data_IF_205339580806
#
_entry.id   IF_205339580806
#
_cell.length_a   1.000
_cell.length_b   1.000
_cell.length_c   1.000
_cell.angle_alpha   90.00
_cell.angle_beta   90.00
_cell.angle_gamma   90.00
#
_symmetry.space_group_name_H-M   'P 1'
#
loop_
_entity.id
_entity.type
_entity.pdbx_description
1 polymer ?
#
# COMPACT_ATOMS: atom_id res chain seq x y z
N UNK A 1 17.96 8.42 -8.39
CA UNK A 1 18.72 7.17 -9.39
C UNK A 1 17.84 7.38 -10.75
N UNK A 2 16.48 7.79 -11.10
CA UNK A 2 15.61 7.33 -12.29
C UNK A 2 16.14 8.89 -13.11
N UNK A 3 16.65 10.09 -12.76
CA UNK A 3 17.17 11.18 -13.71
C UNK A 3 18.31 10.79 -13.63
N UNK A 4 20.04 9.59 -13.28
CA UNK A 4 20.33 9.53 -14.04
C UNK A 4 19.96 8.37 -15.09
N UNK A 5 19.81 7.60 -14.81
CA UNK A 5 18.95 6.90 -15.70
C UNK A 5 18.66 7.08 -17.08
N UNK A 6 17.84 8.04 -16.70
CA UNK A 6 17.32 8.77 -18.03
C UNK A 6 18.28 9.33 -18.95
N UNK A 7 19.50 10.17 -18.23
CA UNK A 7 20.34 10.96 -18.74
C UNK A 7 21.18 9.83 -19.36
N UNK A 8 21.53 8.66 -18.91
CA UNK A 8 22.77 7.65 -19.65
C UNK A 8 22.13 7.35 -20.77
N UNK A 9 20.97 7.03 -20.46
CA UNK A 9 20.47 6.43 -21.17
C UNK A 9 19.88 7.18 -22.64
N UNK A 10 19.68 8.16 -22.63
CA UNK A 10 19.48 9.40 -23.36
C UNK A 10 20.95 9.57 -24.37
N UNK A 11 22.32 9.41 -23.78
CA UNK A 11 23.50 9.86 -24.56
C UNK A 11 24.20 10.72 -23.66
N UNK A 12 23.86 11.02 -22.88
CA UNK A 12 24.48 12.07 -21.57
C UNK A 12 25.08 11.57 -20.58
N UNK A 13 26.16 11.85 -19.55
CA UNK A 13 26.72 11.10 -18.58
C UNK A 13 26.56 11.62 -17.11
N UNK A 14 26.88 10.67 -16.23
CA UNK A 14 26.83 10.40 -14.74
C UNK A 14 27.90 9.45 -14.26
N UNK A 15 28.78 10.61 -13.53
CA UNK A 15 29.57 10.06 -12.80
C UNK A 15 29.01 9.73 -11.33
N UNK A 16 30.28 9.11 -10.70
CA UNK A 16 30.15 8.55 -9.09
C UNK A 16 30.46 10.08 -8.37
N UNK A 17 30.49 10.44 -7.16
CA UNK A 17 30.54 11.26 -6.50
C UNK A 17 31.15 10.53 -5.14
N UNK A 18 32.07 11.73 -4.57
CA UNK A 18 32.78 11.27 -3.31
C UNK A 18 32.07 12.19 -2.31
N UNK A 19 30.84 13.03 -3.02
CA UNK A 19 29.99 13.92 -1.97
C UNK A 19 28.75 13.52 -2.27
N UNK A 20 28.14 12.81 -1.32
CA UNK A 20 27.06 12.65 -0.92
C UNK A 20 26.16 13.49 -0.53
N UNK A 21 24.99 13.52 -1.26
CA UNK A 21 24.41 14.88 -0.77
C UNK A 21 22.70 14.27 -0.33
N UNK A 22 22.54 14.27 1.41
CA UNK A 22 21.31 13.31 1.96
C UNK A 22 20.69 14.26 2.83
N UNK A 23 19.84 15.14 2.03
CA UNK A 23 19.01 15.99 3.19
C UNK A 23 18.67 17.28 2.47
N UNK A 24 17.87 18.08 3.40
CA UNK A 24 17.95 19.57 3.07
C UNK A 24 18.89 20.00 2.48
N UNK A 25 18.13 21.00 0.57
CA UNK A 25 19.02 21.48 0.58
C UNK A 25 18.17 22.80 -0.73
N UNK A 26 18.74 23.67 -1.34
CA UNK A 26 17.81 24.48 -2.12
C UNK A 26 18.45 24.49 -3.55
N UNK A 27 17.04 24.26 -4.21
CA UNK A 27 17.21 24.62 -5.63
C UNK A 27 16.38 26.38 -6.41
N UNK A 28 18.24 26.16 -6.98
CA UNK A 28 17.75 27.72 -7.91
C UNK A 28 17.44 27.16 -9.18
N UNK A 29 15.86 28.14 -9.58
CA UNK A 29 15.36 27.96 -10.76
C UNK A 29 16.13 28.43 -11.88
N UNK A 30 16.03 27.82 -13.10
CA UNK A 30 17.06 28.88 -14.41
C UNK A 30 16.15 29.17 -15.46
N UNK A 31 15.15 28.09 -15.29
CA UNK A 31 14.30 28.71 -16.75
C UNK A 31 13.20 28.35 -16.19
N UNK A 32 11.78 28.52 -16.85
CA UNK A 32 10.42 28.38 -16.85
C UNK A 32 10.11 26.90 -17.59
N UNK A 33 9.24 26.18 -16.75
CA UNK A 33 8.84 24.92 -17.15
C UNK A 33 7.44 24.66 -16.79
N UNK A 34 6.63 23.89 -17.84
CA UNK A 34 5.66 23.03 -17.65
C UNK A 34 4.89 22.44 -16.00
N UNK A 35 6.72 21.23 -15.66
CA UNK A 35 7.09 20.79 -14.09
C UNK A 35 6.35 22.01 -12.97
N UNK A 36 6.70 22.91 -13.23
CA UNK A 36 6.66 23.57 -11.65
C UNK A 36 6.17 25.21 -12.15
N UNK A 37 5.04 25.39 -13.43
CA UNK A 37 4.26 26.21 -13.77
C UNK A 37 3.30 26.39 -12.98
N UNK A 38 3.32 28.17 -12.41
CA UNK A 38 2.55 28.55 -11.25
C UNK A 38 3.08 28.24 -10.11
N UNK A 39 3.94 28.17 -9.95
CA UNK A 39 4.68 27.45 -8.92
C UNK A 39 6.26 28.21 -8.47
N UNK A 40 6.83 27.71 -9.23
CA UNK A 40 8.56 28.38 -9.05
C UNK A 40 8.77 28.94 -10.83
N UNK A 41 9.41 29.70 -10.19
CA UNK A 41 10.15 31.17 -11.82
C UNK A 41 11.39 30.96 -11.27
N UNK A 42 12.39 31.86 -12.37
CA UNK A 42 13.41 31.21 -12.81
C UNK A 42 14.18 32.75 -11.70
N UNK A 43 15.26 32.22 -10.69
CA UNK A 43 15.94 33.54 -9.63
C UNK A 43 15.49 33.17 -8.82
N UNK A 44 14.62 31.90 -8.16
CA UNK A 44 13.85 32.08 -7.29
C UNK A 44 14.88 30.48 -6.41
N UNK A 45 14.93 30.58 -5.26
CA UNK A 45 15.56 29.63 -4.72
C UNK A 45 13.75 28.64 -3.91
N UNK A 46 14.22 27.46 -3.79
CA UNK A 46 13.10 26.12 -3.22
C UNK A 46 13.63 25.40 -2.58
N UNK A 47 13.45 25.29 -1.17
CA UNK A 47 13.56 23.87 -0.67
C UNK A 47 13.43 22.70 -0.66
N UNK A 48 13.96 21.76 -1.20
CA UNK A 48 14.12 20.01 -1.44
C UNK A 48 14.81 19.23 -0.65
N UNK A 49 14.30 18.11 -0.80
CA UNK A 49 15.01 16.70 -0.61
C UNK A 49 15.88 16.38 -1.07
N UNK A 50 16.91 16.20 -1.23
CA UNK A 50 18.31 15.55 -1.91
C UNK A 50 18.35 14.35 -1.74
N UNK A 51 19.02 13.84 -2.36
CA UNK A 51 19.17 12.58 -2.06
C UNK A 51 19.96 11.58 -3.52
N UNK A 52 21.03 11.73 -3.42
CA UNK A 52 22.51 11.45 -4.04
C UNK A 52 23.90 11.25 -3.84
N UNK A 53 24.33 10.39 -4.15
CA UNK A 53 25.78 9.86 -4.49
C UNK A 53 26.12 10.09 -5.65
N UNK A 54 26.15 10.15 -6.30
CA UNK A 54 26.13 10.05 -8.12
C UNK A 54 25.32 11.45 -8.46
N UNK A 55 26.30 11.71 -9.72
CA UNK A 55 25.52 12.76 -10.19
C UNK A 55 25.41 13.16 -11.67
N UNK A 56 24.63 13.65 -12.83
CA UNK A 56 25.15 14.38 -14.13
C UNK A 56 26.34 14.97 -13.95
N UNK A 57 27.01 15.37 -15.31
CA UNK A 57 27.81 15.91 -15.73
C UNK A 57 28.26 16.15 -16.85
N UNK A 58 27.09 15.07 -17.92
CA UNK A 58 26.93 16.04 -19.23
C UNK A 58 25.61 15.95 -19.33
N UNK A 59 24.97 16.38 -19.75
CA UNK A 59 23.00 16.51 -20.54
C UNK A 59 23.07 15.90 -21.58
N UNK A 60 21.85 14.98 -22.25
CA UNK A 60 21.99 14.06 -23.23
C UNK A 60 21.69 15.72 -23.97
N UNK A 61 21.84 15.02 -26.04
CA UNK A 61 21.64 16.29 -26.42
C UNK A 61 19.89 16.41 -26.74
N UNK A 62 19.50 17.80 -26.46
CA UNK A 62 17.70 18.57 -26.54
C UNK A 62 17.71 18.39 -25.52
N UNK A 63 18.84 18.03 -24.35
CA UNK A 63 18.05 18.77 -22.41
C UNK A 63 18.65 19.88 -22.52
N UNK A 64 17.71 20.03 -21.25
CA UNK A 64 18.40 21.86 -20.59
C UNK A 64 18.18 21.57 -19.67
N UNK A 65 19.13 22.66 -18.80
CA UNK A 65 19.19 23.07 -17.13
C UNK A 65 17.98 23.54 -16.92
N UNK A 66 17.59 23.04 -16.04
CA UNK A 66 15.68 23.97 -15.30
C UNK A 66 16.14 24.54 -13.81
N UNK A 67 16.90 23.49 -13.29
CA UNK A 67 17.52 24.61 -12.02
C UNK A 67 18.81 23.74 -11.39
N UNK A 68 19.51 24.24 -10.78
CA UNK A 68 20.77 23.80 -10.10
C UNK A 68 21.00 24.28 -8.36
N UNK A 69 21.20 23.16 -8.18
CA UNK A 69 21.91 23.32 -6.30
C UNK A 69 23.55 23.90 -6.51
N UNK A 70 23.76 24.40 -5.57
CA UNK A 70 24.87 24.03 -4.49
C UNK A 70 25.91 23.30 -5.38
N UNK A 71 25.66 21.70 -4.47
CA UNK A 71 25.92 20.83 -5.23
C UNK A 71 25.89 19.72 -6.38
N UNK A 72 24.74 20.16 -7.15
CA UNK A 72 24.31 19.75 -8.64
C UNK A 72 24.05 20.93 -9.33
N UNK A 73 24.46 20.58 -10.61
CA UNK A 73 24.88 21.94 -11.61
C UNK A 73 23.11 21.47 -12.39
N UNK A 74 23.12 19.85 -12.08
CA UNK A 74 21.57 19.29 -13.04
C UNK A 74 20.73 19.33 -12.07
N UNK A 75 20.54 20.11 -11.21
CA UNK A 75 19.45 19.38 -10.49
C UNK A 75 18.13 18.94 -10.84
N UNK A 76 18.10 19.89 -11.91
CA UNK A 76 16.88 19.52 -12.42
C UNK A 76 17.08 19.94 -13.96
N UNK A 77 16.81 18.93 -15.10
CA UNK A 77 17.07 19.16 -16.34
C UNK A 77 15.89 18.67 -17.00
N UNK A 78 15.18 18.97 -18.24
CA UNK A 78 13.90 18.21 -19.26
C UNK A 78 14.52 18.75 -20.30
N UNK A 79 13.48 17.82 -21.42
CA UNK A 79 13.52 17.78 -22.48
C UNK A 79 11.77 18.22 -22.98
N UNK A 80 11.87 19.60 -23.05
CA UNK A 80 10.31 19.96 -22.73
C UNK A 80 9.20 19.23 -24.07
N UNK A 81 9.48 19.40 -25.05
CA UNK A 81 9.16 18.59 -26.45
C UNK A 81 9.08 17.02 -26.35
N UNK A 82 9.70 16.71 -25.55
CA UNK A 82 9.97 15.37 -25.20
C UNK A 82 8.92 15.11 -24.15
N UNK A 83 8.50 15.69 -23.15
CA UNK A 83 7.73 15.89 -21.87
C UNK A 83 8.72 14.60 -21.01
N UNK A 84 10.30 14.60 -21.38
CA UNK A 84 11.22 14.52 -20.54
C UNK A 84 11.58 15.12 -18.91
N UNK A 85 11.97 14.68 -17.75
CA UNK A 85 12.10 15.61 -16.85
C UNK A 85 13.19 14.73 -15.55
N UNK A 86 14.23 15.05 -15.06
CA UNK A 86 14.97 14.48 -14.64
C UNK A 86 14.87 15.47 -13.41
N UNK A 87 14.74 15.01 -11.70
CA UNK A 87 14.78 15.14 -10.89
C UNK A 87 15.86 14.70 -10.03
N UNK A 88 16.63 15.17 -9.33
CA UNK A 88 17.43 15.01 -8.51
C UNK A 88 17.15 14.74 -6.94
N UNK A 89 16.39 15.62 -6.53
CA UNK A 89 15.26 15.54 -4.95
C UNK A 89 14.05 14.30 -5.63
N UNK A 90 13.74 14.27 -3.87
CA UNK A 90 12.35 13.41 -3.64
C UNK A 90 11.12 14.79 -3.87
N UNK A 91 10.23 14.56 -5.02
CA UNK A 91 8.81 15.23 -4.53
C UNK A 91 7.76 14.73 -3.42
N UNK A 92 8.09 13.37 -3.36
CA UNK A 92 7.20 12.75 -2.91
C UNK A 92 6.97 13.12 -0.87
N UNK A 93 8.53 13.24 -0.64
CA UNK A 93 8.59 13.71 0.71
C UNK A 93 8.39 14.57 1.05
N UNK A 94 7.59 14.63 2.30
CA UNK A 94 7.36 16.39 3.19
C UNK A 94 8.12 17.42 2.89
N UNK A 95 9.78 16.62 3.29
CA UNK A 95 10.90 17.62 3.42
C UNK A 95 11.26 18.63 1.98
N UNK A 96 10.35 18.47 0.64
CA UNK A 96 9.89 19.02 -0.33
C UNK A 96 8.59 19.99 -0.09
N UNK A 97 8.40 21.25 0.44
CA UNK A 97 7.07 21.18 0.30
C UNK A 97 5.82 21.75 -0.65
N UNK A 98 6.61 22.48 -2.10
CA UNK A 98 6.02 22.24 -2.75
C UNK A 98 5.78 20.49 -3.93
N UNK A 99 6.33 19.63 -3.25
CA UNK A 99 6.68 18.39 -4.01
C UNK A 99 5.14 17.76 -4.79
N UNK A 100 4.27 17.82 -4.06
CA UNK A 100 2.96 17.20 -4.03
C UNK A 100 2.20 18.82 -5.35
N UNK A 101 2.67 19.24 -5.44
CA UNK A 101 2.06 20.35 -6.95
C UNK A 101 3.19 20.05 -8.01
N UNK A 102 4.25 19.75 -7.41
CA UNK A 102 5.26 19.23 -8.66
C UNK A 102 4.52 18.13 -9.33
N UNK A 103 4.32 16.97 -8.63
CA UNK A 103 3.85 15.90 -9.24
C UNK A 103 2.29 16.10 -9.75
N UNK A 104 1.64 16.42 -9.36
CA UNK A 104 0.48 17.16 -9.72
C UNK A 104 1.09 18.21 -11.30
N UNK A 105 1.20 18.95 -11.18
CA UNK A 105 1.89 19.53 -12.41
C UNK A 105 2.34 18.33 -13.95
N UNK A 106 3.00 17.40 -12.97
CA UNK A 106 3.88 16.12 -13.84
C UNK A 106 2.48 15.46 -14.28
N UNK A 107 1.50 14.88 -13.53
CA UNK A 107 0.27 14.16 -14.03
C UNK A 107 -0.64 14.47 -14.64
N UNK A 108 -1.30 15.80 -14.69
CA UNK A 108 -1.95 16.36 -14.88
C UNK A 108 -1.50 17.05 -16.20
N UNK A 109 -0.72 18.43 -16.33
CA UNK A 109 -0.74 19.15 -17.32
C UNK A 109 0.29 18.26 -18.53
N UNK A 110 1.69 17.75 -17.74
CA UNK A 110 2.62 16.93 -18.83
C UNK A 110 1.59 15.80 -19.33
N UNK A 111 1.31 15.07 -18.69
CA UNK A 111 1.16 14.01 -18.52
C UNK A 111 -0.29 13.53 -19.25
N UNK A 112 -1.31 14.36 -18.84
CA UNK A 112 -2.53 14.52 -19.50
C UNK A 112 -3.77 13.82 -18.67
N UNK A 113 -3.04 13.02 -17.56
CA UNK A 113 -4.28 11.85 -17.15
C UNK A 113 -5.16 12.64 -15.94
N UNK A 114 -6.14 12.86 -16.17
CA UNK A 114 -6.97 13.94 -15.62
C UNK A 114 -7.45 13.45 -14.04
N UNK A 115 -7.32 12.59 -13.82
CA UNK A 115 -7.44 12.38 -12.02
C UNK A 115 -8.89 11.26 -11.69
N UNK A 116 -8.92 10.44 -12.46
CA UNK A 116 -10.97 9.68 -12.16
C UNK A 116 -10.17 8.85 -11.45
N UNK A 117 -8.84 8.54 -10.86
CA UNK A 117 -9.21 7.38 -9.57
C UNK A 117 -9.15 8.38 -8.17
N UNK A 118 -10.37 7.81 -7.70
CA UNK A 118 -11.16 8.56 -6.81
C UNK A 118 -11.99 7.02 -5.71
N UNK A 119 -11.87 7.75 -4.33
CA UNK A 119 -12.45 6.29 -3.65
C UNK A 119 -14.30 6.19 -3.76
N UNK A 120 -14.65 6.78 -4.66
CA UNK A 120 -15.71 6.84 -5.03
C UNK A 120 -15.99 5.54 -6.59
N UNK A 121 -15.00 5.90 -7.07
CA UNK A 121 -14.75 5.34 -8.92
C UNK A 121 -14.26 3.94 -7.94
N UNK A 122 -13.59 3.64 -6.97
CA UNK A 122 -12.24 2.69 -6.82
C UNK A 122 -13.90 1.94 -5.74
N UNK A 123 -14.69 2.29 -4.78
CA UNK A 123 -15.58 1.69 -4.24
C UNK A 123 -16.67 0.87 -5.35
N UNK A 124 -17.16 1.64 -6.25
CA UNK A 124 -17.90 0.92 -7.16
C UNK A 124 -17.44 0.02 -7.94
N UNK A 125 -16.17 0.14 -8.39
CA UNK A 125 -15.16 -0.83 -9.61
C UNK A 125 -15.14 -2.35 -8.36
N UNK A 126 -15.01 -1.71 -6.99
CA UNK A 126 -14.49 -3.24 -6.09
C UNK A 126 -15.78 -3.73 -6.01
N UNK A 127 -16.67 -3.46 -5.74
CA UNK A 127 -18.04 -3.97 -5.64
C UNK A 127 -18.68 -4.70 -6.88
N UNK A 128 -18.64 -3.93 -7.67
CA UNK A 128 -18.56 -4.94 -9.28
C UNK A 128 -18.13 -5.81 -9.41
N UNK A 129 -16.47 -5.87 -9.16
CA UNK A 129 -15.67 -6.92 -9.03
C UNK A 129 -15.58 -8.03 -8.60
N UNK A 130 -16.13 -7.73 -7.21
CA UNK A 130 -16.57 -8.70 -6.09
C UNK A 130 -18.04 -9.22 -6.53
N UNK A 131 -19.05 -8.52 -7.26
CA UNK A 131 -20.17 -9.02 -7.69
C UNK A 131 -19.98 -10.25 -8.57
N UNK A 132 -19.48 -9.95 -9.63
CA UNK A 132 -18.98 -10.67 -10.76
C UNK A 132 -17.96 -11.98 -10.41
N UNK A 133 -17.39 -11.98 -9.58
CA UNK A 133 -16.10 -12.72 -8.96
C UNK A 133 -17.10 -13.88 -7.99
N UNK A 134 -17.81 -13.76 -7.27
CA UNK A 134 -18.55 -14.35 -6.50
C UNK A 134 -19.75 -14.88 -6.89
N UNK A 135 -20.47 -14.38 -7.89
CA UNK A 135 -21.55 -14.60 -8.49
C UNK A 135 -23.04 -15.10 -7.46
N UNK A 136 -23.22 -16.64 -7.70
CA UNK A 136 -24.18 -16.89 -6.56
C UNK A 136 -23.39 -17.98 -5.72
N UNK A 137 -22.46 -17.57 -5.34
CA UNK A 137 -21.40 -18.35 -4.21
C UNK A 137 -21.33 -17.81 -2.92
N UNK A 138 -20.59 -18.32 -1.65
CA UNK A 138 -21.14 -18.00 -0.09
C UNK A 138 -19.98 -18.10 0.08
N UNK A 139 -19.95 -16.26 1.07
CA UNK A 139 -18.49 -15.63 0.92
C UNK A 139 -18.33 -16.05 3.08
N UNK A 140 -17.56 -16.43 3.43
CA UNK A 140 -16.89 -16.34 4.47
C UNK A 140 -15.68 -15.04 4.75
N UNK A 141 -16.08 -14.84 5.72
CA UNK A 141 -14.79 -13.79 6.31
C UNK A 141 -14.88 -12.97 7.33
N UNK A 142 -13.25 -13.61 7.97
CA UNK A 142 -12.73 -13.71 9.04
C UNK A 142 -12.59 -12.41 9.36
N UNK A 143 -13.43 -11.81 10.43
CA UNK A 143 -13.32 -10.36 10.93
C UNK A 143 -12.84 -10.41 12.26
N UNK A 144 -11.60 -9.32 11.95
CA UNK A 144 -10.43 -9.19 13.53
C UNK A 144 -11.51 -7.75 14.17
N UNK A 145 -12.32 -7.15 13.62
CA UNK A 145 -12.18 -5.99 14.23
C UNK A 145 -11.30 -4.60 14.06
N UNK A 146 -10.04 -5.07 12.76
CA UNK A 146 -9.03 -4.12 12.21
C UNK A 146 -10.09 -3.54 11.01
N UNK A 147 -9.62 -2.36 10.80
CA UNK A 147 -10.12 -1.49 9.71
C UNK A 147 -10.23 -2.55 8.41
N UNK A 148 -9.16 -3.09 8.31
CA UNK A 148 -9.14 -3.68 6.73
C UNK A 148 -9.70 -4.92 6.47
N UNK A 149 -10.26 -5.51 7.61
CA UNK A 149 -11.26 -6.73 7.41
C UNK A 149 -12.81 -5.89 7.93
N UNK A 150 -12.98 -5.21 8.73
CA UNK A 150 -13.95 -3.96 8.68
C UNK A 150 -14.19 -3.85 7.36
N UNK A 151 -13.60 -3.00 6.34
CA UNK A 151 -14.16 -2.30 5.29
C UNK A 151 -13.94 -3.65 4.61
N UNK A 152 -13.20 -4.27 3.93
CA UNK A 152 -13.47 -5.75 3.33
C UNK A 152 -14.98 -6.41 3.45
N UNK A 153 -15.22 -6.58 4.75
CA UNK A 153 -16.44 -6.94 5.06
C UNK A 153 -17.58 -6.23 4.55
N UNK A 154 -17.49 -4.99 5.21
CA UNK A 154 -18.53 -3.84 4.69
C UNK A 154 -18.52 -3.89 2.64
N UNK A 155 -17.38 -3.99 2.08
CA UNK A 155 -17.73 -3.86 0.97
C UNK A 155 -18.08 -5.49 0.03
N UNK A 156 -17.31 -6.40 0.50
CA UNK A 156 -18.25 -7.10 0.17
C UNK A 156 -20.14 -7.45 0.25
N UNK A 157 -20.41 -7.12 1.33
CA UNK A 157 -21.49 -7.04 2.06
C UNK A 157 -22.31 -6.23 0.97
N UNK A 158 -21.78 -5.34 0.79
CA UNK A 158 -22.75 -4.16 -0.37
C UNK A 158 -22.40 -4.90 -1.50
N UNK A 159 -21.70 -5.74 -2.33
CA UNK A 159 -22.09 -6.43 -3.79
C UNK A 159 -22.63 -7.42 -3.69
N UNK A 160 -23.01 -8.55 -2.34
CA UNK A 160 -23.57 -9.46 -2.24
C UNK A 160 -24.40 -10.24 -0.87
N UNK A 161 -24.64 -8.76 -0.45
CA UNK A 161 -25.67 -9.23 0.90
C UNK A 161 -25.57 -10.39 1.92
N UNK A 162 -26.54 -11.08 1.86
CA UNK A 162 -26.97 -12.14 2.38
C UNK A 162 -26.25 -13.41 2.19
N UNK A 163 -25.18 -13.22 1.12
CA UNK A 163 -24.11 -14.13 0.39
C UNK A 163 -22.96 -14.38 1.28
N UNK A 164 -22.74 -13.22 2.05
CA UNK A 164 -21.41 -12.88 3.06
C UNK A 164 -22.01 -13.27 4.66
N UNK A 165 -20.95 -14.38 5.28
CA UNK A 165 -21.38 -14.30 6.96
C UNK A 165 -19.99 -14.21 7.33
N UNK A 166 -19.70 -12.96 8.59
CA UNK A 166 -18.52 -13.03 9.01
C UNK A 166 -18.67 -13.80 10.35
N UNK A 167 -17.18 -14.43 10.67
CA UNK A 167 -16.48 -15.09 11.64
C UNK A 167 -15.82 -13.89 12.77
N UNK A 168 -15.99 -13.59 14.02
CA UNK A 168 -15.21 -13.56 14.99
C UNK A 168 -14.96 -14.02 16.25
N UNK A 169 -14.01 -14.20 15.47
CA UNK A 169 -12.95 -15.06 16.94
C UNK A 169 -12.38 -14.20 18.50
N UNK A 170 -13.34 -14.11 19.46
CA UNK A 170 -13.16 -13.99 20.35
C UNK A 170 -11.39 -14.87 21.37
N UNK A 171 -10.42 -14.41 20.73
CA UNK A 171 -9.67 -15.56 21.49
C UNK A 171 -8.80 -14.98 23.16
N UNK A 172 -9.83 -13.91 23.68
CA UNK A 172 -9.60 -13.69 24.96
C UNK A 172 -8.17 -12.77 25.27
N UNK A 173 -7.78 -12.33 23.63
CA UNK A 173 -6.57 -11.46 23.94
C UNK A 173 -6.78 -10.07 23.17
N UNK A 174 -7.68 -9.43 22.72
CA UNK A 174 -8.48 -8.37 22.17
C UNK A 174 -8.37 -7.91 23.71
N UNK A 175 -8.38 -6.19 23.38
CA UNK A 175 -8.74 -4.86 24.32
C UNK A 175 -9.90 -5.27 24.64
N UNK A 176 -10.12 -4.50 25.44
CA UNK A 176 -11.37 -4.30 26.85
C UNK A 176 -12.41 -3.62 26.12
N UNK A 177 -13.63 -4.50 25.76
CA UNK A 177 -14.85 -4.66 25.07
C UNK A 177 -14.46 -4.32 23.88
N UNK A 178 -13.74 -4.91 23.63
CA UNK A 178 -13.32 -4.30 21.80
C UNK A 178 -14.29 -5.72 21.20
N UNK A 179 -14.20 -6.87 21.36
CA UNK A 179 -15.34 -7.73 20.69
C UNK A 179 -17.10 -7.46 20.64
N UNK A 180 -17.39 -6.89 22.08
CA UNK A 180 -18.57 -5.99 21.77
C UNK A 180 -18.96 -4.93 20.84
N UNK A 181 -17.69 -4.00 21.50
CA UNK A 181 -17.94 -3.15 20.21
C UNK A 181 -17.90 -3.47 18.94
N UNK A 182 -17.12 -4.50 18.49
CA UNK A 182 -17.49 -4.81 17.07
C UNK A 182 -18.62 -5.43 16.41
N UNK A 183 -18.91 -5.93 17.63
CA UNK A 183 -20.67 -6.67 17.28
C UNK A 183 -21.40 -6.12 17.62
N UNK A 184 -21.48 -4.60 18.01
CA UNK A 184 -22.62 -3.73 18.23
C UNK A 184 -22.14 -2.82 17.05
N UNK A 185 -21.18 -2.60 16.46
CA UNK A 185 -21.22 -1.97 14.87
C UNK A 185 -21.64 -2.67 13.85
N UNK A 186 -21.19 -4.00 13.90
CA UNK A 186 -21.63 -4.79 12.72
C UNK A 186 -23.21 -5.05 12.76
N UNK A 187 -23.43 -5.54 13.74
CA UNK A 187 -25.00 -5.87 14.03
C UNK A 187 -25.96 -5.09 13.74
N UNK A 188 -25.94 -3.92 14.71
CA UNK A 188 -26.64 -2.76 14.93
C UNK A 188 -26.84 -1.68 13.72
N UNK A 189 -25.29 -1.37 13.54
CA UNK A 189 -25.51 -0.46 11.99
C UNK A 189 -25.59 -0.79 10.90
N UNK A 190 -25.43 -2.00 10.94
CA UNK A 190 -24.56 -2.40 9.29
C UNK A 190 -25.88 -3.90 9.21
N UNK A 191 -26.47 -4.56 9.68
CA UNK A 191 -27.55 -5.51 9.69
C UNK A 191 -26.50 -7.12 9.17
N UNK A 192 -25.51 -6.92 9.09
CA UNK A 192 -24.47 -7.82 8.60
C UNK A 192 -24.39 -9.25 9.53
N UNK A 193 -24.87 -10.36 8.40
CA UNK A 193 -24.37 -11.62 9.17
C UNK A 193 -23.67 -11.64 9.96
N UNK A 194 -23.06 -11.81 11.47
CA UNK A 194 -21.93 -11.84 12.21
C UNK A 194 -22.10 -12.96 13.50
N UNK A 195 -21.20 -14.14 13.41
CA UNK A 195 -21.09 -14.93 14.27
C UNK A 195 -19.81 -14.62 15.26
N UNK A 196 -20.24 -14.31 16.73
CA UNK A 196 -19.26 -14.49 17.63
C UNK A 196 -19.18 -15.41 18.13
N UNK A 197 -17.81 -15.79 17.87
CA UNK A 197 -17.24 -17.30 18.97
C UNK A 197 -16.41 -17.17 19.98
N UNK A 198 -16.75 -17.16 21.11
CA UNK A 198 -15.87 -17.20 22.45
C UNK A 198 -14.88 -18.27 22.38
N UNK A 199 -13.80 -18.54 21.87
CA UNK A 199 -12.68 -19.00 22.06
C UNK A 199 -11.86 -18.91 23.30
N UNK A 200 -12.25 -18.46 24.15
CA UNK A 200 -11.00 -16.99 25.27
C UNK A 200 -10.41 -18.90 25.66
N UNK A 201 -11.06 -19.38 26.47
CA UNK A 201 -10.50 -20.48 27.28
C UNK A 201 -9.34 -21.44 26.60
N UNK A 202 -9.82 -22.04 25.67
CA UNK A 202 -9.28 -22.59 24.98
C UNK A 202 -8.09 -22.16 24.03
N UNK A 203 -7.60 -20.62 24.08
CA UNK A 203 -6.25 -19.92 23.63
C UNK A 203 -5.67 -19.78 24.90
N UNK A 204 -6.35 -18.88 25.90
CA UNK A 204 -5.31 -18.94 27.06
C UNK A 204 -4.92 -20.17 27.94
N UNK A 205 -5.94 -21.04 28.18
CA UNK A 205 -4.98 -22.44 28.14
C UNK A 205 -3.55 -23.25 27.67
N UNK A 206 -4.20 -22.75 26.29
CA UNK A 206 -3.00 -23.01 25.21
C UNK A 206 -1.56 -22.45 25.34
N UNK A 207 -1.34 -21.14 25.62
CA UNK A 207 -1.22 -20.26 26.12
C UNK A 207 -0.19 -20.38 27.64
N UNK A 208 -0.72 -21.20 28.56
CA UNK A 208 -0.43 -21.55 30.04
C UNK A 208 1.22 -21.71 30.08
N UNK A 209 2.09 -20.91 30.39
CA UNK A 209 3.54 -21.27 30.80
C UNK A 209 4.39 -21.25 29.56
N UNK A 210 3.62 -20.72 27.99
CA UNK A 210 4.78 -20.84 26.93
C UNK A 210 5.35 -18.88 27.32
N UNK A 211 6.50 -18.93 27.65
CA UNK A 211 7.40 -17.86 27.21
C UNK A 211 7.67 -17.32 25.96
N UNK A 212 8.10 -18.28 24.67
CA UNK A 212 8.64 -17.85 23.45
C UNK A 212 7.86 -17.33 22.55
N UNK A 213 8.08 -16.34 22.42
CA UNK A 213 7.18 -15.60 21.23
C UNK A 213 6.91 -16.30 19.74
N UNK A 214 7.73 -17.13 19.34
CA UNK A 214 7.51 -17.80 18.39
C UNK A 214 6.58 -18.87 18.19
N UNK A 215 6.24 -19.38 19.62
CA UNK A 215 5.86 -20.71 19.71
C UNK A 215 4.19 -20.30 20.20
N UNK A 216 4.09 -18.71 20.63
CA UNK A 216 2.98 -18.22 21.17
C UNK A 216 2.13 -17.40 20.02
N UNK A 217 3.43 -17.33 18.78
CA UNK A 217 2.66 -16.66 17.56
C UNK A 217 1.79 -18.16 16.58
N UNK A 218 2.63 -19.31 16.80
CA UNK A 218 2.46 -20.63 15.96
C UNK A 218 1.25 -20.80 16.31
N UNK A 219 0.95 -21.05 17.90
CA UNK A 219 -0.25 -21.38 18.73
C UNK A 219 -1.08 -20.77 18.36
N UNK A 220 -1.48 -19.26 18.25
CA UNK A 220 -2.67 -18.69 18.22
C UNK A 220 -2.96 -18.60 16.61
N UNK A 221 -1.90 -18.81 15.58
CA UNK A 221 -2.63 -18.77 14.56
C UNK A 221 -3.08 -20.12 14.03
N UNK A 222 -2.35 -21.12 14.87
CA UNK A 222 -3.23 -22.83 14.65
C UNK A 222 -4.47 -22.94 15.32
N UNK A 223 -4.28 -22.19 15.92
CA UNK A 223 -6.05 -22.22 17.17
C UNK A 223 -6.90 -21.31 16.35
N UNK A 224 -6.53 -20.21 16.02
CA UNK A 224 -7.27 -19.39 15.00
C UNK A 224 -7.95 -20.15 13.56
N UNK A 225 -7.24 -20.40 12.88
CA UNK A 225 -7.38 -21.58 11.82
C UNK A 225 -8.91 -22.73 12.45
N UNK A 226 -8.32 -23.56 13.24
CA UNK A 226 -9.04 -24.78 13.68
C UNK A 226 -10.35 -24.05 14.13
N UNK A 227 -10.60 -22.96 15.17
CA UNK A 227 -11.39 -22.67 15.37
C UNK A 227 -12.41 -22.14 14.17
N UNK A 228 -11.89 -21.29 13.25
CA UNK A 228 -12.58 -20.86 12.32
C UNK A 228 -13.07 -22.06 11.32
N UNK A 229 -12.60 -22.75 10.97
CA UNK A 229 -12.09 -23.91 10.26
C UNK A 229 -13.90 -24.66 10.95
N UNK A 230 -13.98 -25.31 12.02
CA UNK A 230 -15.13 -24.96 12.97
C UNK A 230 -16.45 -24.78 12.76
N UNK A 231 -16.07 -23.20 12.62
CA UNK A 231 -17.57 -22.09 12.31
C UNK A 231 -18.03 -22.48 10.94
N UNK A 232 -17.03 -22.32 10.14
CA UNK A 232 -17.35 -22.69 8.67
C UNK A 232 -17.77 -23.72 8.51
N UNK A 233 -17.39 -25.09 8.83
CA UNK A 233 -18.42 -25.98 8.42
C UNK A 233 -19.84 -26.49 8.99
N UNK A 234 -20.34 -25.13 10.19
CA UNK A 234 -21.08 -25.55 10.36
C UNK A 234 -22.43 -24.49 9.87
N UNK A 235 -21.71 -24.01 9.09
CA UNK A 235 -22.45 -23.15 8.38
C UNK A 235 -23.01 -23.74 6.71
N UNK A 236 -22.14 -24.80 6.75
CA UNK A 236 -21.86 -25.88 5.37
C UNK A 236 -21.39 -25.74 4.63
N UNK A 237 -20.58 -24.95 5.07
CA UNK A 237 -18.60 -24.51 4.09
C UNK A 237 -19.57 -23.30 3.16
N UNK A 238 -17.97 -22.76 2.34
CA UNK A 238 -18.12 -21.05 2.01
C UNK A 238 -17.16 -21.77 0.88
N UNK A 239 -17.88 -20.78 -0.76
CA UNK A 239 -16.75 -20.98 -2.23
C UNK A 239 -15.78 -20.20 -2.12
N UNK A 240 -15.91 -18.86 -1.05
CA UNK A 240 -14.87 -17.80 -1.12
C UNK A 240 -14.56 -17.31 0.29
N UNK A 241 -12.98 -17.61 0.44
CA UNK A 241 -12.57 -16.60 1.82
C UNK A 241 -12.19 -15.33 1.60
N UNK A 242 -12.97 -14.04 2.06
CA UNK A 242 -12.82 -12.94 2.42
C UNK A 242 -11.43 -12.06 3.41
N UNK A 243 -10.41 -11.66 2.99
CA UNK A 243 -9.32 -11.08 3.28
C UNK A 243 -9.39 -9.81 2.98
N UNK A 244 -8.80 -9.09 4.35
CA UNK A 244 -8.90 -7.43 4.14
C UNK A 244 -7.00 -7.21 4.00
N UNK A 245 -6.49 -8.17 3.02
CA UNK A 245 -4.90 -7.61 2.26
C UNK A 245 -4.65 -6.75 2.05
N UNK A 246 -3.85 -5.86 2.09
CA UNK A 246 -3.60 -4.46 1.58
C UNK A 246 -2.43 -4.24 0.41
N UNK A 247 -2.67 -3.80 -0.48
CA UNK A 247 -1.31 -3.83 -1.31
C UNK A 247 0.03 -3.91 -1.01
N UNK A 248 0.43 -3.39 -0.26
CA UNK A 248 2.06 -3.49 0.62
C UNK A 248 2.00 -5.18 0.44
N UNK A 249 0.88 -5.81 1.26
CA UNK A 249 0.99 -7.14 1.30
C UNK A 249 1.33 -8.27 0.79
N UNK A 250 0.56 -7.82 -0.72
CA UNK A 250 0.83 -8.39 -2.12
C UNK A 250 2.33 -7.85 -2.61
N UNK A 251 2.59 -6.74 -2.74
CA UNK A 251 4.01 -6.22 -2.94
C UNK A 251 5.22 -7.05 -2.37
N UNK A 252 4.94 -7.41 -1.36
CA UNK A 252 6.29 -7.88 -0.01
C UNK A 252 6.14 -9.68 -0.18
N UNK A 253 4.61 -10.58 -0.79
CA UNK A 253 4.61 -11.79 -1.22
C UNK A 253 5.17 -12.40 -2.32
N UNK A 254 5.35 -11.05 -3.30
CA UNK A 254 5.61 -11.16 -5.19
C UNK A 254 7.12 -11.08 -4.91
N UNK A 255 8.09 -11.72 -4.44
CA UNK A 255 9.33 -11.74 -4.84
C UNK A 255 9.65 -11.45 -6.57
N UNK A 256 10.17 -10.07 -6.93
CA UNK A 256 10.60 -9.26 -8.00
C UNK A 256 12.41 -9.94 -8.20
N UNK A 257 12.23 -10.51 -7.24
CA UNK A 257 13.85 -11.60 -7.73
C UNK A 257 14.23 -12.54 -6.71
N UNK A 258 14.70 -13.69 -7.14
CA UNK A 258 14.38 -14.73 -5.92
C UNK A 258 15.63 -15.02 -4.90
N UNK A 259 15.79 -14.16 -4.56
CA UNK A 259 16.66 -13.83 -3.20
C UNK A 259 15.52 -13.97 -2.33
N UNK A 260 16.12 -14.03 -0.87
CA UNK A 260 15.39 -14.33 0.43
C UNK A 260 14.32 -13.36 0.71
N UNK A 261 13.38 -13.89 0.60
CA UNK A 261 12.14 -12.46 1.00
C UNK A 261 12.66 -12.83 2.49
N UNK A 262 12.52 -11.92 3.34
CA UNK A 262 12.49 -12.06 4.78
C UNK A 262 11.36 -12.60 5.20
N UNK A 263 11.02 -13.38 5.32
CA UNK A 263 9.15 -13.62 5.62
C UNK A 263 8.94 -12.86 6.95
N UNK A 264 8.74 -11.30 6.56
CA UNK A 264 8.09 -10.57 7.62
C UNK A 264 6.99 -10.95 8.27
N UNK A 265 6.14 -11.65 7.52
CA UNK A 265 4.38 -11.84 7.69
C UNK A 265 4.10 -13.26 7.72
N UNK A 266 4.50 -13.97 8.09
CA UNK A 266 3.89 -15.28 7.84
C UNK A 266 2.27 -15.44 8.89
N UNK A 267 1.95 -14.27 10.02
CA UNK A 267 1.03 -14.50 10.86
C UNK A 267 0.06 -13.19 9.56
N UNK A 268 0.39 -13.12 8.70
CA UNK A 268 -0.65 -12.72 8.09
C UNK A 268 -1.46 -12.63 7.11
N UNK A 269 -0.83 -14.10 6.68
CA UNK A 269 -1.19 -14.98 5.39
C UNK A 269 -1.94 -16.13 5.99
N UNK A 270 -3.42 -15.67 6.32
CA UNK A 270 -3.99 -17.54 5.75
C UNK A 270 -3.98 -18.17 4.94
N UNK A 271 -3.30 -17.88 4.11
CA UNK A 271 -3.13 -17.96 2.35
C UNK A 271 -3.17 -19.28 2.42
N UNK A 272 -2.71 -20.35 3.47
CA UNK A 272 -2.98 -21.49 3.49
C UNK A 272 -3.97 -22.12 3.50
N UNK A 273 -5.05 -21.70 4.11
CA UNK A 273 -6.60 -21.71 4.35
C UNK A 273 -7.45 -22.04 3.19
N UNK A 274 -7.57 -21.07 2.29
CA UNK A 274 -7.59 -21.46 1.32
C UNK A 274 -7.57 -23.03 0.00
N UNK A 275 -6.45 -23.39 0.34
CA UNK A 275 -6.48 -24.51 -0.30
C UNK A 275 -6.65 -25.87 0.34
N UNK A 276 -6.51 -25.43 2.05
CA UNK A 276 -6.83 -26.39 2.92
C UNK A 276 -8.46 -26.70 3.02
N UNK A 277 -8.61 -25.40 2.82
CA UNK A 277 -10.07 -25.64 3.00
C UNK A 277 -11.20 -25.98 1.47
N UNK A 278 -10.67 -26.25 0.21
CA UNK A 278 -11.23 -26.07 -0.76
C UNK A 278 -11.83 -24.97 -1.46
N UNK A 279 -11.64 -23.72 -0.81
CA UNK A 279 -11.90 -22.25 -1.34
C UNK A 279 -11.03 -21.33 -2.43
N UNK A 280 -12.02 -20.36 -2.90
CA UNK A 280 -11.53 -19.46 -3.73
C UNK A 280 -10.77 -18.11 -3.05
#
# INVERSE_FOLDING_TARGET
YGQMALCVQMGGVAESSNHREFGRAFVEIEKESPLFEGLWAPGQRHQVWMSHGDRVIELPPGFKVLGKSESSPFAIFGDIERKMYGIMFHPEVVHTPDGARLLRNFVHNIAGIEGDWTMRAYREHAVDTIRKQVGKGKVICALSGGVDSSVAALLIHEAVGDQLTCILVDHGLMRKDEAQSVVEMFRQHYNLPLILVDASDRFISALEGEADPEKKRKTIGRLFIEVFEEEAKKLGGADFLAQGTLYPDVIESVSFSGGPSVTIKSHHNVGGLPERMNMK
#
